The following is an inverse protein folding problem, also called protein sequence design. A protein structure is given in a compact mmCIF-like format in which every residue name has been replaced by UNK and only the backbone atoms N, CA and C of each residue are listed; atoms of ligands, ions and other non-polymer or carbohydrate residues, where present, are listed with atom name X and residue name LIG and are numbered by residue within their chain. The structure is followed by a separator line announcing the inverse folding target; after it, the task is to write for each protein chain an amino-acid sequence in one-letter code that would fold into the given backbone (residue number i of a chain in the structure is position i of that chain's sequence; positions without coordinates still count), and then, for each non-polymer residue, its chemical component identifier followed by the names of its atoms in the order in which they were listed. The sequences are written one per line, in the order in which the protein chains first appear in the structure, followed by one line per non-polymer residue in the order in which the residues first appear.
data_IF_817945030225
#
_entry.id   IF_817945030225
#
_cell.length_a   1.000
_cell.length_b   1.000
_cell.length_c   1.000
_cell.angle_alpha   90.00
_cell.angle_beta   90.00
_cell.angle_gamma   90.00
#
_symmetry.space_group_name_H-M   'P 1'
#
loop_
_entity.id
_entity.type
_entity.pdbx_description
1 polymer ?
#
# COMPACT_ATOMS: atom_id res chain seq x y z
N UNK A 1 -8.20 17.66 5.74
CA UNK A 1 -7.27 18.22 4.13
C UNK A 1 -5.92 18.69 4.69
N UNK A 2 -5.88 18.63 5.98
CA UNK A 2 -4.43 18.95 6.44
C UNK A 2 -3.18 18.18 6.49
N UNK A 3 -3.39 17.16 6.53
CA UNK A 3 -2.44 15.79 6.05
C UNK A 3 -1.32 15.75 5.20
N UNK A 4 -2.32 16.11 4.14
CA UNK A 4 -0.99 16.01 2.78
C UNK A 4 -0.57 17.90 2.15
N UNK A 5 -0.99 18.47 2.91
CA UNK A 5 -1.08 19.83 2.24
C UNK A 5 0.27 20.25 2.05
N UNK A 6 1.30 20.04 3.28
CA UNK A 6 2.84 20.10 2.82
C UNK A 6 3.65 19.78 1.35
N UNK A 7 2.56 18.10 1.17
CA UNK A 7 3.31 17.48 0.81
C UNK A 7 3.33 17.55 -1.22
N UNK A 8 1.61 18.17 -1.02
CA UNK A 8 1.18 18.75 -1.99
C UNK A 8 1.61 20.23 -2.56
N UNK A 9 2.06 21.12 -1.67
CA UNK A 9 2.61 22.47 -1.74
C UNK A 9 4.30 21.87 -2.32
N UNK A 10 4.28 20.89 -1.94
CA UNK A 10 6.26 20.83 -2.78
C UNK A 10 5.85 20.03 -3.94
N UNK A 11 5.59 19.02 -4.10
CA UNK A 11 5.21 18.75 -5.78
C UNK A 11 4.41 20.11 -6.40
N UNK A 12 3.82 21.00 -6.06
CA UNK A 12 3.43 21.81 -6.82
C UNK A 12 4.52 22.75 -7.12
N UNK A 13 5.30 23.05 -6.07
CA UNK A 13 6.63 24.10 -6.16
C UNK A 13 7.68 23.02 -7.36
N UNK A 14 7.62 22.25 -7.21
CA UNK A 14 8.43 20.94 -8.16
C UNK A 14 8.18 21.11 -9.59
N UNK A 15 6.65 21.45 -9.62
CA UNK A 15 5.69 21.44 -11.08
C UNK A 15 6.30 22.97 -11.59
N UNK A 16 7.21 23.69 -11.34
CA UNK A 16 6.93 24.93 -11.86
C UNK A 16 5.52 25.98 -11.15
N UNK A 17 5.14 25.71 -9.50
CA UNK A 17 4.11 25.96 -9.02
C UNK A 17 2.73 26.12 -9.78
N UNK A 18 2.53 24.65 -10.60
CA UNK A 18 1.36 24.32 -11.08
C UNK A 18 0.46 23.19 -10.35
N UNK A 19 -0.48 23.51 -9.98
CA UNK A 19 -1.25 21.87 -9.79
C UNK A 19 -1.75 21.09 -10.40
N UNK A 20 -0.91 20.02 -9.90
CA UNK A 20 -0.88 18.86 -10.97
C UNK A 20 -1.33 17.46 -10.20
N UNK A 21 -1.77 17.51 -8.94
CA UNK A 21 -2.53 16.33 -8.07
C UNK A 21 -3.96 17.09 -7.46
N UNK A 22 -4.49 16.41 -7.56
CA UNK A 22 -5.95 16.49 -6.73
C UNK A 22 -5.99 14.87 -5.76
N UNK A 23 -5.96 15.40 -4.43
CA UNK A 23 -5.91 14.16 -3.18
C UNK A 23 -7.09 14.02 -3.54
N UNK A 24 -8.06 12.43 -3.77
CA UNK A 24 -9.01 11.59 -3.53
C UNK A 24 -9.09 11.44 -2.36
N UNK A 25 -10.31 11.57 -1.61
CA UNK A 25 -11.14 11.04 -0.41
C UNK A 25 -10.47 9.41 -0.88
N UNK A 26 -10.46 8.58 0.75
CA UNK A 26 -10.85 7.50 0.14
C UNK A 26 -11.16 6.84 2.10
N UNK A 27 -11.48 5.70 2.51
CA UNK A 27 -12.24 4.87 3.65
C UNK A 27 -10.84 4.95 4.51
N UNK A 28 -11.40 5.09 5.83
CA UNK A 28 -10.11 5.01 6.68
C UNK A 28 -10.33 3.73 7.37
N UNK A 29 -10.83 2.82 7.25
CA UNK A 29 -10.94 1.89 7.42
C UNK A 29 -10.15 0.68 7.98
N UNK A 30 -8.55 1.07 7.37
CA UNK A 30 -7.56 0.13 7.35
C UNK A 30 -6.90 -0.11 5.97
N UNK A 31 -8.27 -0.22 5.33
CA UNK A 31 -7.55 -0.51 3.86
C UNK A 31 -7.44 0.44 2.89
N UNK A 32 -7.34 1.74 3.53
CA UNK A 32 -6.43 2.78 2.64
C UNK A 32 -5.99 2.78 1.84
N UNK A 33 -4.71 2.10 1.66
CA UNK A 33 -3.88 1.84 0.41
C UNK A 33 -4.48 0.99 -0.88
N UNK A 34 -5.22 0.47 -0.33
CA UNK A 34 -5.83 -0.74 -1.85
C UNK A 34 -6.86 0.13 -2.27
N UNK A 35 -7.31 0.86 -1.10
CA UNK A 35 -8.74 1.84 -1.59
C UNK A 35 -8.43 2.95 -2.71
N UNK A 36 -7.19 3.39 -2.07
CA UNK A 36 -6.29 4.42 -3.49
C UNK A 36 -6.38 3.82 -4.35
N UNK A 37 -5.44 3.11 -4.22
CA UNK A 37 -5.57 2.16 -5.52
C UNK A 37 -6.11 1.68 -6.66
N UNK A 38 -7.59 1.37 -6.00
CA UNK A 38 -8.69 0.94 -6.46
C UNK A 38 -9.49 2.04 -7.06
N UNK A 39 -9.21 3.05 -6.59
CA UNK A 39 -9.79 4.83 -6.86
C UNK A 39 -8.45 5.49 -8.17
N UNK A 40 -7.82 5.05 -7.95
CA UNK A 40 -6.72 5.00 -9.31
C UNK A 40 -6.86 4.56 -10.56
N UNK A 41 -7.07 3.28 -10.13
CA UNK A 41 -7.40 1.77 -11.35
C UNK A 41 -9.03 2.59 -12.19
N UNK A 42 -9.81 2.64 -11.31
CA UNK A 42 -11.02 2.79 -11.85
C UNK A 42 -11.97 3.29 -10.99
N UNK A 43 -12.07 4.59 -10.56
CA UNK A 43 -12.50 5.74 -10.08
C UNK A 43 -13.54 5.62 -8.72
N UNK A 44 -13.04 3.97 -8.18
CA UNK A 44 -14.02 3.33 -7.53
C UNK A 44 -13.67 2.41 -6.67
N UNK A 45 -13.84 2.32 -5.13
CA UNK A 45 -12.95 1.38 -4.38
C UNK A 45 -13.63 -0.14 -4.53
N UNK A 46 -13.65 -0.57 -5.93
CA UNK A 46 -14.47 -2.08 -5.46
C UNK A 46 -13.20 -2.96 -5.34
N UNK A 47 -12.01 -2.67 -5.46
CA UNK A 47 -10.88 -3.90 -5.83
C UNK A 47 -10.03 -4.58 -4.64
N UNK A 48 -10.86 -3.40 -3.23
CA UNK A 48 -9.70 -3.55 -2.67
C UNK A 48 -9.67 -4.72 -1.90
N UNK A 49 -10.55 -5.96 -1.76
CA UNK A 49 -10.74 -6.98 -1.30
C UNK A 49 -9.79 -7.94 -2.20
N UNK A 50 -9.82 -7.72 -3.89
CA UNK A 50 -9.19 -8.38 -4.32
C UNK A 50 -7.60 -8.23 -4.40
N UNK A 51 -7.04 -7.31 -4.48
CA UNK A 51 -6.34 -6.60 -4.02
C UNK A 51 -5.33 -6.86 -3.43
N UNK A 52 -5.94 -7.24 -1.88
CA UNK A 52 -5.48 -7.67 -0.58
C UNK A 52 -5.19 -9.31 -0.99
N UNK A 53 -6.05 -10.30 -1.64
CA UNK A 53 -6.34 -11.55 -1.86
C UNK A 53 -4.84 -11.47 -2.73
N UNK A 54 -4.13 -10.72 -3.89
CA UNK A 54 -3.98 -10.97 -4.95
C UNK A 54 -2.35 -10.90 -4.51
N UNK A 55 -2.16 -9.53 -3.46
CA UNK A 55 -0.86 -9.31 -2.58
C UNK A 55 -0.55 -10.47 -1.43
N UNK A 56 -1.40 -11.14 -1.21
CA UNK A 56 -1.09 -12.15 -0.41
C UNK A 56 -0.70 -13.50 -1.01
N UNK A 57 -1.03 -14.05 -1.82
CA UNK A 57 -1.10 -14.94 -3.39
C UNK A 57 0.30 -14.28 -3.53
N UNK A 58 0.66 -13.43 -4.32
CA UNK A 58 2.31 -13.05 -4.91
C UNK A 58 3.24 -13.24 -3.96
N UNK A 59 3.19 -12.23 -2.89
CA UNK A 59 4.22 -12.98 -1.46
C UNK A 59 4.55 -14.08 -1.14
N UNK A 60 3.45 -15.12 -1.44
CA UNK A 60 3.08 -16.49 -0.77
C UNK A 60 4.53 -16.95 -1.55
N UNK A 61 3.67 -16.67 -3.14
CA UNK A 61 4.71 -17.81 -4.10
C UNK A 61 6.16 -16.86 -4.01
N UNK A 62 6.44 -16.07 -4.20
CA UNK A 62 7.43 -15.37 -4.41
C UNK A 62 8.43 -14.65 -2.71
N UNK A 63 8.02 -15.28 -1.57
CA UNK A 63 8.51 -15.16 -0.94
C UNK A 63 10.40 -15.41 -0.40
N UNK A 64 10.94 -16.43 -1.04
CA UNK A 64 12.05 -17.01 -0.98
C UNK A 64 12.95 -15.15 -1.75
N UNK A 65 12.02 -14.92 -2.82
CA UNK A 65 12.88 -13.49 -3.41
C UNK A 65 12.84 -12.47 -2.68
N UNK A 66 12.04 -12.10 -2.21
CA UNK A 66 11.46 -10.70 -1.14
C UNK A 66 12.79 -10.94 -0.44
N UNK A 67 12.74 -12.36 0.50
CA UNK A 67 13.51 -12.38 1.59
C UNK A 67 14.91 -12.04 0.86
N UNK A 68 15.10 -12.94 -0.25
CA UNK A 68 17.01 -12.06 -0.59
C UNK A 68 16.64 -10.82 -0.96
N UNK A 69 15.44 -10.33 -1.91
CA UNK A 69 16.31 -9.15 -2.11
C UNK A 69 16.13 -7.82 -0.74
N UNK A 70 15.36 -8.29 0.40
CA UNK A 70 14.74 -6.84 1.03
C UNK A 70 15.83 -7.56 2.49
N UNK A 71 16.69 -8.87 2.25
CA UNK A 71 17.51 -9.05 3.78
C UNK A 71 18.30 -8.15 4.48
N UNK A 72 18.45 -6.93 4.04
CA UNK A 72 19.11 -5.56 4.51
C UNK A 72 18.36 -4.75 5.44
N UNK A 73 17.20 -5.12 5.17
CA UNK A 73 15.78 -3.48 5.25
C UNK A 73 14.63 -4.28 6.29
N UNK A 74 14.63 -5.81 5.90
CA UNK A 74 13.31 -6.50 6.61
C UNK A 74 13.85 -7.70 7.33
N UNK A 75 13.69 -7.76 8.92
CA UNK A 75 13.91 -8.99 9.42
C UNK A 75 13.52 -10.49 8.84
N UNK A 76 14.26 -11.32 8.94
CA UNK A 76 13.85 -12.67 8.38
C UNK A 76 12.18 -13.50 9.31
N UNK A 77 12.32 -13.19 10.20
CA UNK A 77 11.16 -13.14 10.98
C UNK A 77 9.53 -12.00 11.00
N UNK A 78 9.58 -11.04 10.55
CA UNK A 78 8.93 -10.41 9.62
C UNK A 78 7.90 -10.14 8.97
N UNK A 79 8.57 -11.70 7.66
CA UNK A 79 7.98 -11.92 6.88
C UNK A 79 6.25 -12.56 7.33
N UNK A 80 6.35 -13.11 7.96
CA UNK A 80 5.11 -14.05 8.96
C UNK A 80 4.17 -12.91 8.86
N UNK A 81 4.40 -12.22 9.60
CA UNK A 81 3.39 -10.90 9.98
C UNK A 81 2.95 -9.76 8.73
N UNK A 82 4.26 -9.39 7.45
CA UNK A 82 3.95 -9.01 6.62
C UNK A 82 3.08 -10.23 5.04
N UNK A 83 3.14 -11.11 5.38
CA UNK A 83 1.88 -11.93 4.67
C UNK A 83 0.74 -12.02 5.07
N UNK A 84 0.70 -11.89 6.47
CA UNK A 84 -0.87 -11.95 7.05
C UNK A 84 -1.14 -10.93 7.24
N UNK A 85 -0.76 -10.02 7.53
CA UNK A 85 -1.32 -8.71 7.20
C UNK A 85 -1.91 -8.25 5.71
N UNK A 86 -1.45 -8.84 4.98
CA UNK A 86 -2.68 -8.96 3.71
C UNK A 86 -3.52 -9.44 3.45
N UNK A 87 -4.01 -9.99 4.61
CA UNK A 87 -5.10 -10.66 4.92
C UNK A 87 -6.39 -9.77 4.51
N UNK A 88 -7.60 -9.68 4.39
CA UNK A 88 -8.26 -8.97 4.26
C UNK A 88 -9.12 -8.48 5.44
N UNK A 89 -9.30 -9.86 6.31
CA UNK A 89 -9.88 -10.11 7.69
C UNK A 89 -8.40 -10.07 8.35
N UNK A 90 -7.48 -9.44 8.65
CA UNK A 90 -6.52 -9.01 9.34
C UNK A 90 -6.42 -7.96 10.37
N UNK A 91 -6.57 -8.58 11.67
CA UNK A 91 -7.05 -7.51 12.79
C UNK A 91 -5.69 -7.12 13.29
N UNK A 92 -4.56 -6.56 13.97
CA UNK A 92 -3.82 -6.13 14.46
C UNK A 92 -3.88 -5.90 15.79
N UNK A 93 -2.67 -6.71 16.37
CA UNK A 93 -2.97 -6.16 17.73
C UNK A 93 -3.12 -4.68 18.51
N UNK A 94 -3.52 -5.29 19.59
CA UNK A 94 -3.84 -3.66 20.40
C UNK A 94 -2.43 -2.83 20.73
N UNK A 95 -3.46 -1.66 20.47
CA UNK A 95 -2.34 -0.48 19.80
C UNK A 95 -1.51 -0.58 18.39
N UNK A 96 -1.96 -1.29 17.64
CA UNK A 96 -1.43 -0.93 16.33
C UNK A 96 -2.09 -0.65 15.71
N UNK A 97 -1.60 0.17 14.75
CA UNK A 97 -2.34 0.64 13.93
C UNK A 97 -2.61 -0.26 12.52
N UNK A 98 -3.96 -0.15 12.36
CA UNK A 98 -4.11 -0.94 11.04
C UNK A 98 -3.59 -0.23 9.86
N UNK A 99 -2.83 -0.91 8.83
CA UNK A 99 -2.43 -0.40 7.34
C UNK A 99 -1.50 -1.58 6.90
N UNK A 100 -0.99 -1.07 6.03
CA UNK A 100 -0.15 -1.65 4.84
C UNK A 100 1.17 -0.82 4.93
N UNK A 101 2.20 -1.70 5.06
CA UNK A 101 3.74 -1.48 5.13
C UNK A 101 4.18 -1.00 3.73
N UNK A 102 5.40 -0.14 3.66
CA UNK A 102 6.13 -0.08 1.83
C UNK A 102 6.54 -0.94 1.05
N UNK A 103 6.46 -2.15 1.89
CA UNK A 103 6.89 -3.48 1.14
C UNK A 103 5.29 -4.16 0.32
N UNK A 104 4.53 -3.73 0.91
CA UNK A 104 2.47 -4.16 0.54
C UNK A 104 2.44 -3.16 -1.25
N UNK A 105 3.22 -1.94 -0.61
CA UNK A 105 3.08 -0.74 -1.68
C UNK A 105 4.31 -1.27 -3.18
N UNK A 106 5.42 -2.04 -2.75
CA UNK A 106 5.91 -2.98 -3.72
C UNK A 106 5.66 -4.06 -4.53
N UNK A 107 4.66 -4.51 -3.31
CA UNK A 107 4.67 -6.05 -4.03
C UNK A 107 2.98 -5.85 -4.60
N UNK A 108 2.06 -4.87 -4.81
CA UNK A 108 1.36 -4.20 -5.00
C UNK A 108 1.20 -3.69 -6.39
N UNK A 109 2.64 -2.82 -6.79
CA UNK A 109 3.66 -2.72 -7.78
C UNK A 109 3.04 -4.00 -8.70
N UNK A 110 4.05 -5.13 -8.62
CA UNK A 110 4.62 -5.89 -8.86
C UNK A 110 3.10 -6.81 -9.54
N UNK A 111 2.17 -6.72 -8.54
CA UNK A 111 0.85 -7.75 -8.97
C UNK A 111 0.00 -6.66 -9.80
N UNK A 112 -0.16 -5.69 -10.11
CA UNK A 112 -0.60 -4.47 -10.97
C UNK A 112 0.57 -4.43 -12.35
N UNK A 113 1.51 -5.24 -12.29
CA UNK A 113 2.47 -4.71 -13.09
C UNK A 113 2.84 -2.92 -13.73
N UNK A 114 2.77 -2.14 -12.42
CA UNK A 114 2.48 -0.60 -12.57
C UNK A 114 3.40 -0.57 -11.90
N UNK A 115 4.08 0.84 -11.55
CA UNK A 115 5.40 1.50 -11.17
C UNK A 115 4.11 2.58 -10.55
#
# INVERSE_FOLDING_TARGET
LLYLHDTLEDIKRANGSRECLVPVHVDGDGHCLVHAVSRALVGRELFWHALRENLKKHFTENLARYKALFHDFIDAAEWEDIVNECDPLFVPPEGVPMGLRNIHIFGLANVLHRP
#
